data_IF_229726872707
#
_entry.id   IF_229726872707
#
_cell.length_a   1.000
_cell.length_b   1.000
_cell.length_c   1.000
_cell.angle_alpha   90.00
_cell.angle_beta   90.00
_cell.angle_gamma   90.00
#
_symmetry.space_group_name_H-M   'P 1'
#
loop_
_entity.id
_entity.type
_entity.pdbx_description
1 polymer ?
#
# COMPACT_ATOMS: atom_id res chain seq x y z
N UNK A 1 -39.13 14.15 1.14
CA UNK A 1 -37.82 15.08 0.29
C UNK A 1 -36.52 14.93 0.46
N UNK A 2 -36.27 13.84 0.10
CA UNK A 2 -34.84 13.66 0.32
C UNK A 2 -33.92 14.36 -0.62
N UNK A 3 -33.31 15.40 -0.28
CA UNK A 3 -32.59 16.36 -1.15
C UNK A 3 -31.66 15.85 -1.74
N UNK A 4 -30.68 16.39 -2.93
CA UNK A 4 -30.29 15.45 -3.33
C UNK A 4 -28.85 15.33 -3.32
N UNK A 5 -28.34 14.16 -2.91
CA UNK A 5 -26.86 13.94 -2.74
C UNK A 5 -25.96 14.14 -3.98
N UNK A 6 -25.42 15.00 -4.31
CA UNK A 6 -24.93 15.37 -5.57
C UNK A 6 -23.55 14.43 -5.24
N UNK A 7 -23.57 13.52 -5.79
CA UNK A 7 -22.08 12.73 -5.74
C UNK A 7 -21.10 13.45 -6.88
N UNK A 8 -21.27 13.91 -7.49
CA UNK A 8 -20.79 14.80 -8.84
C UNK A 8 -19.39 14.43 -8.49
N UNK A 9 -18.73 15.23 -7.05
CA UNK A 9 -17.01 15.78 -6.76
C UNK A 9 -16.95 14.13 -6.28
N UNK A 10 -17.52 13.14 -5.70
CA UNK A 10 -16.99 11.80 -4.98
C UNK A 10 -15.96 11.34 -5.83
N UNK A 11 -14.95 11.42 -5.89
CA UNK A 11 -13.88 10.90 -6.23
C UNK A 11 -13.23 10.25 -4.62
N UNK A 12 -13.64 8.80 -5.08
CA UNK A 12 -12.78 7.45 -4.14
C UNK A 12 -11.14 8.19 -4.31
N UNK A 13 -10.78 8.41 -3.45
CA UNK A 13 -9.13 8.50 -3.26
C UNK A 13 -8.79 7.39 -2.91
N UNK A 14 -7.26 7.13 -3.83
CA UNK A 14 -7.01 5.44 -4.27
C UNK A 14 -7.42 5.00 -5.49
N UNK A 15 -8.37 5.60 -6.44
CA UNK A 15 -8.72 4.98 -7.57
C UNK A 15 -7.74 4.92 -8.85
N UNK A 16 -6.30 5.64 -8.61
CA UNK A 16 -4.98 6.14 -9.67
C UNK A 16 -4.31 4.97 -9.37
N UNK A 17 -4.38 4.13 -9.99
CA UNK A 17 -3.49 2.93 -10.31
C UNK A 17 -2.66 3.25 -11.05
N UNK A 18 -0.78 3.10 -10.63
CA UNK A 18 0.27 3.67 -11.44
C UNK A 18 0.70 2.37 -11.40
N UNK A 19 1.19 1.50 -12.81
CA UNK A 19 2.22 0.92 -12.91
C UNK A 19 3.33 1.06 -13.00
N UNK A 20 4.36 0.30 -11.58
CA UNK A 20 5.92 0.37 -11.83
C UNK A 20 6.25 -0.97 -11.88
N UNK A 21 7.85 -0.97 -12.74
CA UNK A 21 8.56 -2.28 -12.93
C UNK A 21 9.62 -1.77 -11.97
N UNK A 22 10.02 -3.28 -11.25
CA UNK A 22 11.32 -3.52 -10.62
C UNK A 22 11.82 -4.25 -10.61
N UNK A 23 13.20 -4.82 -10.88
CA UNK A 23 13.92 -6.44 -10.72
C UNK A 23 13.97 -6.50 -9.29
N UNK A 24 14.06 -7.57 -9.08
CA UNK A 24 14.13 -7.97 -8.06
C UNK A 24 15.33 -9.81 -8.07
N UNK A 25 16.38 -9.60 -7.13
CA UNK A 25 17.06 -10.80 -7.23
C UNK A 25 16.43 -11.79 -7.03
N UNK A 26 16.82 -13.13 -7.36
CA UNK A 26 16.06 -14.47 -7.15
C UNK A 26 16.23 -15.14 -5.94
N UNK A 27 17.10 -14.49 -4.95
CA UNK A 27 16.72 -15.13 -3.49
C UNK A 27 15.79 -14.13 -2.44
N UNK A 28 15.36 -12.99 -3.26
CA UNK A 28 14.31 -12.29 -2.53
C UNK A 28 12.73 -12.41 -3.29
N UNK A 29 12.89 -13.30 -4.76
CA UNK A 29 11.77 -13.61 -5.35
C UNK A 29 11.46 -14.92 -4.77
N UNK A 30 12.53 -15.84 -4.68
CA UNK A 30 11.99 -17.15 -3.61
C UNK A 30 11.69 -16.60 -2.86
N UNK A 31 11.85 -15.62 -2.01
CA UNK A 31 11.39 -15.64 0.03
C UNK A 31 9.68 -15.32 -0.59
N UNK A 32 10.01 -14.24 -1.50
CA UNK A 32 8.52 -13.86 -1.40
C UNK A 32 7.54 -14.78 -2.02
N UNK A 33 7.70 -15.95 -2.69
CA UNK A 33 6.89 -17.16 -3.23
C UNK A 33 6.74 -17.78 -2.07
N UNK A 34 7.44 -17.95 -1.41
CA UNK A 34 7.14 -18.89 0.23
C UNK A 34 6.42 -18.39 0.82
N UNK A 35 6.36 -17.03 1.12
CA UNK A 35 5.73 -16.18 1.94
C UNK A 35 4.44 -16.13 1.35
N UNK A 36 3.80 -16.06 -0.26
CA UNK A 36 2.60 -15.60 -0.85
C UNK A 36 2.17 -16.77 -0.68
N UNK A 37 2.33 -18.25 -0.77
CA UNK A 37 1.92 -19.52 -0.84
C UNK A 37 1.66 -19.62 0.18
N UNK A 38 2.46 -19.65 1.77
CA UNK A 38 1.89 -20.08 3.07
C UNK A 38 0.50 -19.09 3.22
N UNK A 39 1.03 -17.98 2.77
CA UNK A 39 -0.05 -17.04 3.21
C UNK A 39 -1.74 -16.96 2.36
N UNK A 40 -1.52 -18.20 0.76
CA UNK A 40 -2.65 -18.37 0.45
C UNK A 40 -2.75 -16.85 -0.95
N UNK A 41 -1.49 -16.03 -0.93
CA UNK A 41 -2.06 -14.65 -1.83
C UNK A 41 -1.09 -15.00 -3.01
N UNK A 42 -1.32 -13.63 -3.80
CA UNK A 42 -0.39 -13.44 -4.84
C UNK A 42 0.88 -13.12 -4.56
N UNK A 43 2.18 -13.12 -5.04
CA UNK A 43 3.20 -12.16 -4.47
C UNK A 43 2.98 -10.69 -5.14
N UNK A 44 2.21 -10.63 -5.61
CA UNK A 44 1.84 -8.88 -5.90
C UNK A 44 1.10 -8.45 -4.48
N UNK A 45 0.46 -9.40 -3.98
CA UNK A 45 -0.49 -8.87 -2.60
C UNK A 45 0.93 -8.70 -1.47
N UNK A 46 1.86 -9.47 -1.36
CA UNK A 46 2.79 -9.63 0.14
C UNK A 46 3.16 -8.55 -0.50
N UNK A 47 3.93 -8.21 -1.29
CA UNK A 47 4.81 -7.06 -1.88
C UNK A 47 3.97 -5.62 -1.58
N UNK A 48 2.54 -5.48 -2.17
CA UNK A 48 1.52 -4.03 -1.48
C UNK A 48 1.56 -4.18 0.15
N UNK A 49 1.68 -5.59 0.59
CA UNK A 49 1.00 -5.18 1.97
C UNK A 49 2.48 -4.55 2.86
N UNK A 50 3.96 -5.37 2.33
CA UNK A 50 4.63 -5.46 3.40
C UNK A 50 5.52 -3.71 3.30
N UNK A 51 5.02 -2.99 1.65
CA UNK A 51 5.49 -1.37 1.31
C UNK A 51 4.49 -0.51 2.25
N UNK A 52 3.02 -0.91 2.24
CA UNK A 52 2.35 -0.38 2.92
C UNK A 52 2.52 -0.27 4.44
N UNK A 53 2.96 -1.48 4.98
CA UNK A 53 3.49 -1.74 6.89
C UNK A 53 4.40 -0.34 6.61
N UNK A 54 5.80 -0.77 6.49
CA UNK A 54 7.06 -0.18 5.77
C UNK A 54 6.59 1.76 5.61
N UNK A 55 5.82 1.68 5.01
CA UNK A 55 5.47 3.09 4.69
C UNK A 55 4.75 3.79 5.85
N UNK A 56 3.63 3.22 6.03
CA UNK A 56 3.17 3.61 7.47
C UNK A 56 3.96 3.66 8.59
N UNK A 57 5.05 2.89 8.96
CA UNK A 57 5.94 2.82 10.52
C UNK A 57 7.06 4.09 9.85
N UNK A 58 7.32 4.28 8.55
CA UNK A 58 7.92 5.75 8.31
C UNK A 58 7.47 6.91 8.42
N UNK A 59 6.33 6.93 7.95
CA UNK A 59 5.44 8.32 8.56
C UNK A 59 5.05 8.44 9.75
N UNK A 60 4.43 7.10 10.67
CA UNK A 60 4.49 7.18 11.85
C UNK A 60 5.82 7.79 12.79
N UNK A 61 7.09 7.49 12.35
CA UNK A 61 8.02 8.01 13.33
C UNK A 61 8.58 9.19 12.55
N UNK A 62 8.20 9.82 11.51
CA UNK A 62 8.48 10.96 11.46
C UNK A 62 7.40 12.00 12.00
N UNK A 63 6.30 11.98 12.09
CA UNK A 63 5.36 12.64 12.79
C UNK A 63 5.45 12.71 14.36
N UNK A 64 6.19 12.29 14.65
CA UNK A 64 6.94 11.83 16.33
C UNK A 64 7.82 13.24 16.04
N UNK A 65 9.04 13.39 15.18
CA UNK A 65 9.99 14.57 15.21
C UNK A 65 9.34 15.76 15.11
N UNK A 66 8.69 16.04 14.92
CA UNK A 66 8.07 17.15 14.45
C UNK A 66 7.18 18.30 15.24
N UNK A 67 7.51 17.89 17.24
CA UNK A 67 6.61 19.22 18.03
C UNK A 67 8.34 19.83 18.35
N UNK A 68 8.44 20.92 17.55
CA UNK A 68 8.80 21.81 18.35
C UNK A 68 7.91 22.70 19.48
N UNK A 69 8.33 22.66 20.74
CA UNK A 69 7.49 23.75 21.69
C UNK A 69 7.48 25.09 21.16
#
# INVERSE_FOLDING_TARGET
>A
MTDALDLSGAQRPLRKQRRVNVDFPDWMIDSLDREARRLGVTRQSIIKIWLAERLETTTAARKSEGTPR
#
